data_IF_358990168972
#
_entry.id   IF_358990168972
#
_cell.length_a   1.000
_cell.length_b   1.000
_cell.length_c   1.000
_cell.angle_alpha   90.00
_cell.angle_beta   90.00
_cell.angle_gamma   90.00
#
_symmetry.space_group_name_H-M   'P 1'
#
loop_
_entity.id
_entity.type
_entity.pdbx_description
1 polymer ?
#
# COMPACT_ATOMS: atom_id res chain seq x y z
N UNK A 1 5.62 -34.41 -81.64
CA UNK A 1 6.30 -34.21 -80.86
C UNK A 1 6.59 -33.15 -79.72
N UNK A 2 5.49 -33.24 -78.78
CA UNK A 2 5.79 -32.96 -77.52
C UNK A 2 6.07 -33.46 -76.73
N UNK A 3 6.27 -33.74 -74.80
CA UNK A 3 6.41 -34.53 -74.29
C UNK A 3 5.49 -33.97 -73.25
N UNK A 4 4.62 -34.83 -73.11
CA UNK A 4 3.86 -34.96 -71.35
C UNK A 4 4.75 -34.54 -70.02
N UNK A 5 4.51 -33.62 -69.57
CA UNK A 5 5.37 -33.57 -68.12
C UNK A 5 4.41 -34.04 -66.79
N UNK A 6 4.78 -34.94 -66.38
CA UNK A 6 4.28 -35.61 -64.92
C UNK A 6 4.30 -34.72 -63.91
N UNK A 7 3.10 -34.67 -63.15
CA UNK A 7 3.04 -33.65 -61.82
C UNK A 7 4.03 -34.61 -60.60
N UNK A 8 5.21 -34.10 -60.42
CA UNK A 8 5.41 -35.23 -58.82
C UNK A 8 4.89 -34.55 -57.90
N UNK A 9 4.17 -34.91 -57.05
CA UNK A 9 3.37 -34.53 -55.80
C UNK A 9 4.47 -34.62 -54.47
N UNK A 10 5.01 -33.58 -54.38
CA UNK A 10 6.01 -32.97 -52.79
C UNK A 10 5.05 -33.20 -51.71
N UNK A 11 5.35 -34.91 -51.18
CA UNK A 11 4.88 -35.33 -49.88
C UNK A 11 5.86 -35.14 -48.93
N UNK A 12 6.59 -34.14 -48.25
CA UNK A 12 6.64 -33.40 -46.97
C UNK A 12 6.53 -34.62 -45.71
N UNK A 13 7.48 -35.16 -45.96
CA UNK A 13 7.47 -36.51 -44.62
C UNK A 13 8.06 -35.52 -43.11
N UNK A 14 7.29 -35.47 -42.59
CA UNK A 14 7.27 -34.60 -41.01
C UNK A 14 8.11 -35.96 -40.32
N UNK A 15 9.04 -35.00 -39.73
CA UNK A 15 10.32 -36.08 -38.63
C UNK A 15 8.97 -36.74 -37.60
N UNK A 16 9.11 -38.01 -37.19
CA UNK A 16 8.17 -38.67 -35.97
C UNK A 16 8.53 -37.91 -34.75
N UNK A 17 10.34 -37.20 -34.91
CA UNK A 17 10.64 -36.33 -33.45
C UNK A 17 9.83 -35.00 -33.52
N UNK A 18 9.26 -34.51 -34.62
CA UNK A 18 8.83 -33.37 -34.53
C UNK A 18 7.14 -33.82 -34.21
N UNK A 19 7.02 -34.80 -34.70
CA UNK A 19 5.53 -34.58 -34.49
C UNK A 19 5.28 -34.93 -32.59
N UNK A 20 6.09 -35.88 -32.15
CA UNK A 20 6.14 -35.98 -30.58
C UNK A 20 6.38 -34.95 -30.09
N UNK A 21 7.36 -33.78 -30.35
CA UNK A 21 7.90 -32.53 -29.40
C UNK A 21 6.49 -31.63 -29.75
N UNK A 22 5.75 -31.82 -30.36
CA UNK A 22 4.70 -30.84 -30.81
C UNK A 22 3.37 -31.35 -29.98
N UNK A 23 3.00 -32.57 -30.20
CA UNK A 23 1.68 -33.44 -29.10
C UNK A 23 2.20 -33.02 -27.69
N UNK A 24 4.13 -33.13 -27.51
CA UNK A 24 3.81 -32.91 -25.77
C UNK A 24 3.44 -32.00 -25.44
N UNK A 25 4.48 -30.67 -26.18
CA UNK A 25 4.09 -29.23 -25.95
C UNK A 25 2.84 -28.92 -25.85
N UNK A 26 2.00 -29.45 -26.63
CA UNK A 26 0.55 -28.94 -26.57
C UNK A 26 -0.07 -29.77 -25.34
N UNK A 27 -0.17 -30.99 -24.94
CA UNK A 27 -0.48 -31.73 -23.76
C UNK A 27 -0.09 -30.24 -22.42
N UNK A 28 1.40 -30.28 -22.61
CA UNK A 28 1.69 -29.70 -21.08
C UNK A 28 1.13 -28.08 -21.64
N UNK A 29 0.40 -27.45 -22.39
CA UNK A 29 -0.10 -26.44 -22.28
C UNK A 29 -1.21 -26.29 -21.89
N UNK A 30 -1.96 -27.62 -22.24
CA UNK A 30 -3.39 -27.73 -22.08
C UNK A 30 -3.57 -28.34 -20.47
N UNK A 31 -2.74 -28.95 -19.91
CA UNK A 31 -2.71 -29.00 -18.20
C UNK A 31 -2.15 -27.45 -17.61
N UNK A 32 -1.71 -26.89 -17.76
CA UNK A 32 -1.19 -25.64 -17.46
C UNK A 32 -2.38 -24.80 -17.22
N UNK A 33 -3.08 -24.83 -18.54
CA UNK A 33 -4.13 -24.12 -18.29
C UNK A 33 -5.05 -24.16 -17.77
N UNK A 34 -5.33 -25.69 -17.79
CA UNK A 34 -6.63 -26.65 -17.05
C UNK A 34 -6.29 -25.82 -14.86
N UNK A 35 -4.62 -26.30 -14.90
CA UNK A 35 -4.60 -26.29 -13.56
C UNK A 35 -4.58 -24.70 -12.96
N UNK A 36 -3.89 -23.51 -13.67
CA UNK A 36 -4.57 -22.27 -13.87
C UNK A 36 -5.91 -21.74 -13.42
N UNK A 37 -6.68 -22.20 -14.63
CA UNK A 37 -8.40 -22.26 -14.34
C UNK A 37 -8.80 -22.73 -13.12
N UNK A 38 -8.48 -23.64 -12.88
CA UNK A 38 -8.62 -24.92 -11.69
C UNK A 38 -8.52 -23.79 -10.08
N UNK A 39 -7.43 -23.24 -10.40
CA UNK A 39 -7.08 -22.66 -9.25
C UNK A 39 -7.55 -21.18 -9.08
N UNK A 40 -7.99 -20.31 -10.42
CA UNK A 40 -8.35 -19.22 -10.33
C UNK A 40 -9.95 -19.36 -10.21
N UNK A 41 -10.61 -20.28 -10.12
CA UNK A 41 -12.11 -20.80 -9.62
C UNK A 41 -12.23 -21.55 -8.89
N UNK A 42 -11.60 -22.11 -8.14
CA UNK A 42 -11.80 -22.67 -7.08
C UNK A 42 -12.14 -21.62 -5.69
N UNK A 43 -12.91 -21.49 -5.06
CA UNK A 43 -13.07 -21.11 -4.01
C UNK A 43 -12.32 -21.41 -2.89
N UNK A 44 -11.63 -20.32 -2.39
CA UNK A 44 -10.75 -20.47 -1.05
C UNK A 44 -11.91 -21.05 0.07
N UNK A 45 -11.86 -21.96 0.62
CA UNK A 45 -12.52 -22.28 1.91
C UNK A 45 -12.18 -20.82 2.90
N UNK A 46 -13.48 -20.33 3.12
CA UNK A 46 -13.75 -19.29 3.99
C UNK A 46 -13.05 -19.92 5.71
N UNK A 47 -12.33 -19.21 6.37
CA UNK A 47 -11.91 -19.83 7.59
C UNK A 47 -13.07 -19.80 8.81
N UNK A 48 -13.89 -20.51 9.24
CA UNK A 48 -14.55 -20.88 10.18
C UNK A 48 -14.24 -19.85 11.30
N UNK A 49 -14.45 -18.87 11.69
CA UNK A 49 -14.35 -17.79 12.72
C UNK A 49 -14.94 -18.97 13.79
N UNK A 50 -14.81 -18.72 14.85
CA UNK A 50 -15.50 -19.34 16.45
C UNK A 50 -15.76 -18.55 16.99
N UNK A 51 -17.53 -18.56 16.94
CA UNK A 51 -18.28 -17.51 17.62
C UNK A 51 -17.73 -17.99 19.27
N UNK A 52 -17.05 -16.83 19.97
CA UNK A 52 -17.06 -17.20 21.34
C UNK A 52 -18.51 -15.99 21.85
N UNK A 53 -19.30 -16.21 21.63
CA UNK A 53 -20.13 -15.51 23.14
C UNK A 53 -20.08 -16.66 24.01
N UNK A 54 -19.28 -16.02 24.91
CA UNK A 54 -20.00 -16.54 26.19
C UNK A 54 -20.25 -15.73 27.07
N UNK A 55 -21.65 -15.94 27.32
CA UNK A 55 -22.10 -15.34 28.80
C UNK A 55 -21.91 -14.99 29.45
N UNK A 56 -21.36 -13.67 29.93
CA UNK A 56 -21.06 -13.42 31.81
C UNK A 56 -23.03 -12.52 31.69
N UNK A 57 -23.45 -13.56 32.76
CA UNK A 57 -24.87 -12.31 33.18
C UNK A 57 -24.32 -12.10 34.29
N UNK A 58 -25.79 -11.23 34.69
CA UNK A 58 -25.53 -10.71 36.00
C UNK A 58 -24.98 -9.61 36.69
N UNK A 59 -25.59 -8.10 36.52
CA UNK A 59 -25.35 -7.23 37.25
C UNK A 59 -26.85 -6.74 37.86
N UNK A 60 -26.95 -6.62 39.21
CA UNK A 60 -27.91 -6.54 40.06
C UNK A 60 -28.18 -5.17 39.95
N UNK A 61 -29.73 -4.75 40.34
CA UNK A 61 -30.47 -3.75 40.78
C UNK A 61 -30.00 -3.27 41.72
N UNK A 62 -29.95 -1.95 41.44
CA UNK A 62 -30.01 -1.29 42.08
C UNK A 62 -30.69 0.21 42.31
N UNK A 63 -31.81 0.55 43.04
CA UNK A 63 -33.04 1.35 43.23
C UNK A 63 -32.51 2.85 43.27
N UNK A 64 -33.40 3.66 42.42
CA UNK A 64 -33.43 5.35 42.28
C UNK A 64 -32.56 5.54 43.05
N UNK A 65 -32.07 7.06 42.98
CA UNK A 65 -32.82 8.70 42.77
C UNK A 65 -31.41 9.95 42.70
N UNK A 66 -31.76 11.08 42.53
CA UNK A 66 -32.51 11.94 41.51
C UNK A 66 -31.42 12.30 40.64
N UNK A 67 -31.63 12.75 39.78
CA UNK A 67 -31.01 13.25 38.03
C UNK A 67 -29.60 14.87 38.90
N UNK A 68 -28.35 14.45 38.39
CA UNK A 68 -27.53 15.37 38.38
C UNK A 68 -26.88 15.86 36.92
N UNK A 69 -27.01 17.05 36.12
CA UNK A 69 -26.99 17.71 34.99
C UNK A 69 -26.31 16.41 34.12
N UNK A 70 -26.73 15.88 33.37
CA UNK A 70 -25.62 14.69 32.07
C UNK A 70 -24.84 15.62 31.71
N UNK A 71 -23.48 15.64 32.38
CA UNK A 71 -22.31 16.13 31.10
C UNK A 71 -22.14 15.01 30.03
N UNK A 72 -21.87 15.93 29.20
CA UNK A 72 -22.26 16.01 27.25
C UNK A 72 -21.76 15.08 27.16
N UNK A 73 -22.04 14.03 26.45
CA UNK A 73 -21.81 12.74 26.03
C UNK A 73 -20.36 12.75 25.53
N UNK A 74 -19.69 12.20 25.92
CA UNK A 74 -18.37 11.62 25.93
C UNK A 74 -18.25 11.26 24.28
N UNK A 75 -17.51 11.84 23.53
CA UNK A 75 -17.47 11.64 22.24
C UNK A 75 -16.72 10.15 21.85
N UNK A 76 -17.49 9.33 21.39
CA UNK A 76 -17.44 7.63 21.47
C UNK A 76 -16.04 7.69 20.53
N UNK A 77 -15.29 7.18 20.83
CA UNK A 77 -13.71 6.11 19.99
C UNK A 77 -14.19 6.21 18.85
N UNK A 78 -15.12 5.66 18.26
CA UNK A 78 -15.68 5.32 16.70
C UNK A 78 -15.82 6.55 16.03
N UNK A 79 -15.75 8.20 16.47
CA UNK A 79 -16.21 8.88 16.40
C UNK A 79 -15.09 9.91 15.53
N UNK A 80 -13.61 9.36 15.89
CA UNK A 80 -12.55 9.97 15.96
C UNK A 80 -11.01 9.18 15.07
N UNK A 81 -10.15 9.88 14.78
CA UNK A 81 -9.18 9.56 13.66
C UNK A 81 -8.12 8.40 14.68
N UNK A 82 -8.14 7.55 14.27
CA UNK A 82 -6.72 6.83 15.41
C UNK A 82 -5.72 7.42 14.99
N UNK A 83 -4.68 7.77 15.59
CA UNK A 83 -3.20 8.79 15.25
C UNK A 83 -2.38 7.73 15.90
N UNK A 84 -1.47 6.77 15.24
CA UNK A 84 -0.10 5.88 15.29
C UNK A 84 0.83 6.81 15.19
N UNK A 85 1.68 6.58 16.22
CA UNK A 85 2.65 7.25 16.28
C UNK A 85 4.36 6.42 16.16
N UNK A 86 4.92 6.56 15.12
CA UNK A 86 5.77 5.83 14.68
C UNK A 86 7.21 5.79 16.20
N UNK A 87 7.52 4.75 16.44
CA UNK A 87 8.52 4.66 17.83
C UNK A 87 9.43 3.29 17.50
N UNK A 88 10.81 3.32 17.29
CA UNK A 88 11.37 2.33 16.97
C UNK A 88 11.50 1.35 17.89
N UNK A 89 11.38 0.15 17.63
CA UNK A 89 10.83 -0.90 18.15
C UNK A 89 12.27 -1.33 19.07
N UNK A 90 12.00 -1.55 20.44
CA UNK A 90 13.49 -1.97 21.57
C UNK A 90 14.15 -2.76 20.88
N UNK A 91 13.26 -4.27 20.47
CA UNK A 91 14.40 -5.45 19.66
C UNK A 91 14.22 -5.18 17.90
N UNK A 92 15.51 -4.36 18.02
CA UNK A 92 15.49 -4.44 16.36
C UNK A 92 15.36 -5.91 15.67
N UNK A 93 14.48 -5.29 13.83
CA UNK A 93 14.28 -6.56 13.10
C UNK A 93 15.58 -7.39 12.65
N UNK A 94 15.56 -8.92 12.70
CA UNK A 94 16.20 -9.61 12.08
C UNK A 94 16.93 -9.45 11.17
N UNK A 95 16.21 -8.94 9.84
CA UNK A 95 16.11 -9.01 8.27
C UNK A 95 17.24 -7.50 8.47
N UNK A 96 18.68 -7.68 8.01
CA UNK A 96 19.48 -6.38 7.90
C UNK A 96 19.62 -6.50 6.18
N UNK A 97 20.06 -4.91 5.84
CA UNK A 97 20.57 -4.68 4.73
C UNK A 97 21.83 -3.43 5.08
N UNK A 98 23.01 -3.39 4.18
CA UNK A 98 23.58 -2.60 4.08
C UNK A 98 23.51 -1.36 3.26
N UNK A 99 23.40 0.01 3.74
CA UNK A 99 23.09 1.00 3.08
C UNK A 99 23.30 2.11 3.15
N UNK A 100 22.80 3.29 2.79
CA UNK A 100 22.93 4.83 3.51
C UNK A 100 21.81 5.77 2.99
N UNK A 101 21.51 6.80 4.24
CA UNK A 101 20.63 7.70 4.06
C UNK A 101 21.15 8.64 3.12
N UNK A 102 20.23 9.82 2.35
CA UNK A 102 20.89 9.94 1.20
C UNK A 102 20.26 11.87 1.38
N UNK A 103 18.92 11.81 2.12
CA UNK A 103 18.48 12.98 2.43
C UNK A 103 17.29 12.60 3.82
N UNK A 104 16.93 13.87 4.34
CA UNK A 104 15.90 13.64 5.06
C UNK A 104 14.41 12.98 4.50
N UNK A 105 13.78 12.27 5.04
CA UNK A 105 12.29 11.63 4.55
C UNK A 105 11.57 12.83 3.74
N UNK A 106 10.87 12.50 2.47
CA UNK A 106 9.63 12.87 1.67
C UNK A 106 8.75 12.62 2.05
N UNK A 107 8.69 11.17 3.19
CA UNK A 107 7.70 10.54 3.53
C UNK A 107 7.11 11.21 4.79
N UNK A 108 7.92 11.74 5.51
CA UNK A 108 7.84 12.11 6.99
C UNK A 108 8.81 13.15 7.30
N UNK A 109 8.63 14.22 6.25
CA UNK A 109 9.25 15.48 6.43
C UNK A 109 9.28 16.54 7.53
N UNK A 110 8.57 15.98 8.22
CA UNK A 110 8.84 17.18 9.68
C UNK A 110 9.33 16.28 10.90
N UNK A 111 9.90 14.90 10.87
CA UNK A 111 10.63 14.01 11.68
C UNK A 111 12.08 14.80 11.36
N UNK A 112 12.91 14.90 12.49
CA UNK A 112 14.23 14.98 12.23
C UNK A 112 15.28 13.53 12.30
N UNK A 113 14.22 12.88 12.88
CA UNK A 113 14.80 10.97 12.62
C UNK A 113 14.52 10.36 11.60
N UNK A 114 13.36 10.87 10.09
CA UNK A 114 13.06 10.53 9.31
C UNK A 114 13.79 10.50 8.43
N UNK A 115 14.13 9.65 7.35
CA UNK A 115 14.92 9.66 6.33
C UNK A 115 14.96 8.80 5.27
N UNK A 116 15.18 9.25 3.92
CA UNK A 116 15.38 8.48 2.76
C UNK A 116 16.71 7.54 2.57
N UNK A 117 16.56 6.65 2.63
CA UNK A 117 17.75 5.84 2.53
C UNK A 117 17.52 4.50 1.08
N UNK A 118 19.32 4.41 0.87
CA UNK A 118 19.25 3.08 -0.24
C UNK A 118 19.93 2.30 -0.02
N UNK A 119 19.32 0.86 -0.61
CA UNK A 119 20.25 -0.25 -0.03
C UNK A 119 20.18 -1.19 -1.34
N UNK A 120 21.09 -1.58 -2.04
CA UNK A 120 21.14 -1.53 -3.16
C UNK A 120 20.59 -0.74 -4.33
N UNK A 121 19.69 -1.18 -5.32
CA UNK A 121 19.06 -0.39 -6.27
C UNK A 121 17.76 -0.20 -5.63
N UNK A 122 17.08 -0.10 -4.60
CA UNK A 122 15.95 0.20 -4.29
C UNK A 122 16.38 1.52 -3.03
N UNK A 123 15.49 2.15 -3.09
CA UNK A 123 15.19 3.38 -2.71
C UNK A 123 13.79 3.22 -1.04
N UNK A 124 14.16 3.69 -0.20
CA UNK A 124 13.00 3.31 1.42
C UNK A 124 12.74 4.81 1.86
N UNK A 125 11.66 5.00 2.18
CA UNK A 125 11.22 6.35 2.44
C UNK A 125 9.89 6.25 2.89
N UNK A 126 9.82 6.27 4.41
CA UNK A 126 11.18 6.73 5.15
C UNK A 126 11.29 5.26 5.88
N UNK A 127 12.79 5.76 6.50
CA UNK A 127 13.09 5.00 7.54
C UNK A 127 13.49 5.74 8.65
N UNK A 128 13.67 5.20 9.70
CA UNK A 128 13.67 6.03 10.95
C UNK A 128 15.05 5.70 12.01
N UNK A 129 15.88 6.64 12.33
CA UNK A 129 16.74 6.17 13.16
C UNK A 129 16.25 5.32 14.80
N UNK A 130 17.23 4.23 14.41
CA UNK A 130 16.88 3.40 15.90
C UNK A 130 18.33 3.37 16.66
N UNK A 131 19.17 3.85 16.14
CA UNK A 131 20.30 3.18 17.16
C UNK A 131 21.50 4.26 15.97
N UNK A 132 22.76 4.43 16.95
CA UNK A 132 24.07 4.58 15.79
C UNK A 132 24.11 3.96 14.99
N UNK A 133 24.52 4.38 13.22
CA UNK A 133 24.63 3.85 11.93
C UNK A 133 23.76 3.29 11.86
N UNK A 134 22.39 3.03 12.08
CA UNK A 134 21.19 2.00 11.62
C UNK A 134 19.63 2.77 11.87
N UNK A 135 19.13 2.20 10.79
CA UNK A 135 17.90 2.91 10.45
C UNK A 135 16.81 1.83 10.47
N UNK A 136 15.86 2.11 10.71
CA UNK A 136 14.87 0.56 10.16
C UNK A 136 13.35 1.83 9.50
N UNK A 137 13.48 0.88 8.18
CA UNK A 137 12.89 0.83 7.29
C UNK A 137 11.17 0.15 7.52
N UNK A 138 9.59 1.10 7.34
CA UNK A 138 8.51 0.41 7.55
C UNK A 138 7.51 1.30 6.77
N UNK A 139 8.00 0.98 5.04
CA UNK A 139 6.97 2.21 4.52
C UNK A 139 5.54 1.72 4.18
N UNK A 140 5.40 0.30 4.91
CA UNK A 140 3.12 0.15 4.87
C UNK A 140 3.88 -0.33 6.73
N UNK A 141 3.36 0.46 7.44
CA UNK A 141 2.71 -0.44 8.62
C UNK A 141 1.77 -1.25 8.82
N UNK A 142 0.96 -1.74 7.85
CA UNK A 142 0.38 -2.89 8.14
C UNK A 142 1.04 -4.78 7.63
N UNK A 143 2.53 -3.96 7.33
CA UNK A 143 3.04 -5.59 6.65
C UNK A 143 4.20 -5.42 7.67
N UNK A 144 3.90 -6.40 8.70
CA UNK A 144 4.97 -6.77 9.97
C UNK A 144 6.20 -7.09 9.33
N UNK A 145 6.04 -8.29 8.12
CA UNK A 145 7.57 -8.34 7.49
C UNK A 145 7.96 -7.30 6.66
N UNK A 146 7.40 -6.28 6.43
CA UNK A 146 7.79 -4.78 6.21
C UNK A 146 8.77 -4.43 6.33
N UNK A 147 9.03 -4.38 7.50
CA UNK A 147 10.31 -3.79 8.91
C UNK A 147 11.31 -4.81 8.41
N UNK A 148 12.66 -3.98 8.52
CA UNK A 148 13.95 -4.15 8.36
C UNK A 148 14.76 -3.00 8.68
N UNK A 149 16.02 -3.71 8.73
CA UNK A 149 16.85 -2.50 9.74
C UNK A 149 17.65 -2.33 7.95
N UNK A 150 18.62 -1.29 8.25
CA UNK A 150 19.68 -0.95 7.55
C UNK A 150 21.01 -0.44 8.42
N UNK A 151 21.90 -0.86 8.14
CA UNK A 151 23.55 -0.88 8.68
C UNK A 151 23.79 0.66 7.75
N UNK A 152 24.48 1.40 8.26
CA UNK A 152 24.56 2.39 7.59
C UNK A 152 26.01 2.26 7.24
N UNK A 153 26.31 2.46 5.52
CA UNK A 153 28.15 2.54 5.19
C UNK A 153 28.18 3.69 5.43
N UNK A 154 27.61 5.00 5.88
CA UNK A 154 28.18 6.64 5.76
C UNK A 154 27.32 7.28 6.80
N UNK A 155 27.74 7.93 7.57
CA UNK A 155 26.80 8.80 8.51
C UNK A 155 25.84 9.27 8.29
N UNK A 156 24.88 9.53 9.32
CA UNK A 156 23.49 10.16 8.20
C UNK A 156 23.58 11.72 8.18
N UNK A 157 23.03 12.32 6.94
CA UNK A 157 23.40 13.34 6.97
C UNK A 157 22.83 15.09 8.12
N UNK A 158 23.06 15.97 8.22
CA UNK A 158 22.97 16.94 8.83
C UNK A 158 20.97 16.93 9.02
N UNK A 159 19.92 16.69 10.06
CA UNK A 159 18.73 16.88 9.98
C UNK A 159 18.16 18.31 9.27
N UNK A 160 17.51 18.52 7.98
CA UNK A 160 17.05 19.67 7.98
C UNK A 160 15.54 19.41 7.89
N UNK A 161 14.84 20.33 8.92
CA UNK A 161 13.90 20.48 9.10
C UNK A 161 13.15 21.44 8.72
N UNK A 162 11.83 21.50 7.44
CA UNK A 162 11.50 22.45 7.27
C UNK A 162 10.80 24.02 8.01
N UNK A 163 10.88 25.17 8.01
CA UNK A 163 10.59 26.19 8.80
C UNK A 163 9.29 25.96 9.31
N UNK A 164 8.39 24.97 8.92
CA UNK A 164 6.87 25.28 8.88
C UNK A 164 6.63 23.83 9.26
N UNK A 165 6.37 23.38 10.82
CA UNK A 165 6.15 21.89 10.78
C UNK A 165 4.25 22.00 10.69
N UNK A 166 4.52 20.82 9.70
CA UNK A 166 2.64 21.01 9.80
C UNK A 166 2.33 19.38 10.81
N UNK A 167 1.29 19.24 10.93
CA UNK A 167 1.15 18.26 11.87
C UNK A 167 -0.45 17.35 11.40
N UNK A 168 -0.73 17.92 10.57
CA UNK A 168 -1.88 17.06 9.42
C UNK A 168 -1.06 16.47 8.48
N UNK A 169 0.03 15.85 8.87
CA UNK A 169 0.87 15.14 7.26
C UNK A 169 1.18 13.69 8.20
N UNK A 170 1.08 12.27 7.03
CA UNK A 170 1.28 11.14 7.44
C UNK A 170 1.70 10.43 6.47
N UNK A 171 3.05 9.46 6.75
CA UNK A 171 3.37 8.63 5.52
C UNK A 171 2.22 7.50 4.74
N UNK A 172 1.48 6.89 5.92
CA UNK A 172 0.33 6.56 5.43
C UNK A 172 -1.37 6.49 6.06
N UNK A 173 -2.36 6.45 5.22
CA UNK A 173 -3.45 6.66 5.65
C UNK A 173 -4.14 5.45 5.36
N UNK A 174 -5.66 5.21 6.10
CA UNK A 174 -5.96 4.43 6.05
C UNK A 174 -7.64 5.41 6.31
N UNK A 175 -8.27 5.05 4.87
CA UNK A 175 -9.91 6.05 5.27
C UNK A 175 -10.99 4.73 5.29
N UNK A 176 -12.12 5.27 6.14
CA UNK A 176 -13.35 4.75 6.31
C UNK A 176 -13.46 3.50 5.23
N UNK A 177 -13.44 4.04 3.97
CA UNK A 177 -14.06 3.16 2.96
C UNK A 177 -12.85 1.87 2.38
N UNK A 178 -11.56 1.93 3.34
CA UNK A 178 -10.80 0.85 3.23
C UNK A 178 -9.39 1.36 2.11
N UNK A 179 -9.96 2.90 1.59
CA UNK A 179 -8.64 2.93 0.95
C UNK A 179 -7.44 3.08 1.43
N UNK A 180 -6.06 2.78 1.26
CA UNK A 180 -5.21 3.30 1.53
C UNK A 180 -4.10 4.16 0.87
N UNK A 181 -3.57 5.15 1.26
CA UNK A 181 -3.13 6.48 0.74
C UNK A 181 -1.56 6.58 1.58
N UNK A 182 -0.53 6.55 0.29
CA UNK A 182 0.79 7.34 0.93
C UNK A 182 1.15 8.64 0.50
N UNK A 183 2.28 9.54 1.19
CA UNK A 183 2.73 11.00 0.02
C UNK A 183 4.02 10.12 -1.14
N UNK A 184 3.85 11.06 -2.10
CA UNK A 184 4.57 10.53 -3.35
C UNK A 184 6.21 11.13 -2.68
N UNK A 185 7.02 10.45 -2.33
CA UNK A 185 8.34 10.65 -2.40
C UNK A 185 9.50 10.97 -3.15
N UNK A 186 8.87 11.43 -4.79
CA UNK A 186 9.67 11.38 -5.85
C UNK A 186 9.08 12.34 -6.25
N UNK A 187 8.82 12.24 -7.96
CA UNK A 187 7.90 13.30 -8.59
C UNK A 187 6.49 13.07 -8.39
N UNK A 188 5.74 14.75 -8.15
CA UNK A 188 4.48 14.57 -7.64
C UNK A 188 3.91 14.84 -8.87
N UNK A 189 2.74 13.82 -9.08
CA UNK A 189 2.16 14.64 -10.26
C UNK A 189 1.35 16.00 -10.22
N UNK A 190 0.86 16.01 -11.23
CA UNK A 190 0.07 17.46 -11.04
C UNK A 190 -1.17 17.16 -11.84
N UNK A 191 -2.07 17.96 -11.28
CA UNK A 191 -3.70 17.65 -11.73
C UNK A 191 -4.55 18.97 -11.88
N UNK A 192 -4.58 19.91 -13.00
CA UNK A 192 -4.55 21.11 -13.89
C UNK A 192 -3.17 22.44 -12.77
N UNK A 193 -3.63 22.85 -11.98
CA UNK A 193 -2.42 23.62 -11.48
C UNK A 193 -2.14 23.10 -9.70
N UNK A 194 -2.84 22.01 -9.32
CA UNK A 194 -2.45 21.58 -8.10
C UNK A 194 -1.60 20.46 -8.07
N UNK A 195 -0.40 20.35 -6.92
CA UNK A 195 0.44 19.29 -6.63
C UNK A 195 -0.38 18.46 -5.91
N UNK A 196 0.22 17.29 -6.51
CA UNK A 196 -0.64 15.88 -5.53
C UNK A 196 0.62 15.85 -4.52
N UNK A 197 0.30 15.34 -3.38
CA UNK A 197 1.43 14.39 -2.17
C UNK A 197 0.79 13.46 -1.76
N UNK A 198 -0.35 13.13 -2.05
CA UNK A 198 -0.78 11.62 -1.92
C UNK A 198 -1.56 11.01 -3.26
N UNK A 199 -1.03 9.31 -3.54
CA UNK A 199 -0.91 8.41 -4.35
C UNK A 199 -1.37 7.45 -3.22
N UNK A 200 -2.72 7.04 -3.88
CA UNK A 200 -3.37 5.97 -3.05
C UNK A 200 -4.15 4.30 -3.82
N UNK A 201 -3.93 3.46 -3.56
CA UNK A 201 -3.66 1.86 -4.01
C UNK A 201 -5.43 2.04 -4.90
N UNK A 202 -5.00 1.93 -6.18
CA UNK A 202 -6.10 1.64 -6.89
C UNK A 202 -5.73 0.32 -7.71
N UNK A 203 -6.93 -0.49 -7.41
CA UNK A 203 -7.70 -2.00 -7.88
C UNK A 203 -7.83 -1.76 -9.38
N UNK A 204 -8.44 -0.50 -10.42
CA UNK A 204 -8.78 -0.21 -11.12
C UNK A 204 -7.96 0.35 -12.31
N UNK A 205 -8.07 -0.34 -13.52
CA UNK A 205 -6.91 -0.18 -14.41
C UNK A 205 -7.38 1.11 -15.35
N UNK A 206 -6.47 1.92 -15.03
CA UNK A 206 -6.37 3.16 -15.43
C UNK A 206 -7.14 4.27 -15.17
N UNK A 207 -7.26 3.80 -13.29
CA UNK A 207 -7.43 4.83 -12.35
C UNK A 207 -6.66 5.01 -11.59
N UNK A 208 -6.13 6.55 -11.12
CA UNK A 208 -5.54 6.52 -10.52
C UNK A 208 -6.37 7.52 -8.90
N UNK A 209 -5.89 7.11 -8.27
CA UNK A 209 -6.51 7.46 -6.81
C UNK A 209 -5.71 8.25 -5.95
N UNK A 210 -6.00 9.68 -5.98
CA UNK A 210 -5.08 10.41 -5.52
C UNK A 210 -5.85 11.81 -4.01
N UNK A 211 -5.05 11.93 -3.23
CA UNK A 211 -5.93 13.11 -2.40
C UNK A 211 -5.34 14.76 -2.86
N UNK A 212 -6.52 15.25 -2.58
CA UNK A 212 -6.02 16.45 -3.28
C UNK A 212 -5.76 17.76 -2.10
N UNK A 213 -4.77 18.16 -2.30
CA UNK A 213 -4.23 19.34 -0.48
C UNK A 213 -3.55 18.91 0.34
N UNK A 214 -4.13 19.25 1.31
CA UNK A 214 -3.60 18.47 2.81
C UNK A 214 -4.63 17.72 3.47
N UNK A 215 -4.64 16.95 4.31
CA UNK A 215 -5.32 16.41 5.27
C UNK A 215 -6.06 17.71 6.22
N UNK A 216 -7.70 17.57 6.27
CA UNK A 216 -7.60 18.49 7.16
C UNK A 216 -8.33 17.98 8.91
N UNK A 217 -7.28 18.66 9.81
CA UNK A 217 -7.80 17.87 10.67
C UNK A 217 -8.40 18.62 11.64
N UNK A 218 -9.14 17.66 12.49
CA UNK A 218 -10.41 17.63 13.38
C UNK A 218 -10.12 16.64 14.35
N UNK A 219 -11.25 16.32 14.97
CA UNK A 219 -11.98 15.27 15.90
C UNK A 219 -11.69 14.03 14.91
N UNK A 220 -12.35 14.19 13.84
CA UNK A 220 -11.94 13.25 12.74
C UNK A 220 -11.42 13.77 11.84
N UNK A 221 -10.57 13.14 11.70
CA UNK A 221 -9.87 13.94 10.22
C UNK A 221 -10.43 13.87 9.04
N UNK A 222 -10.36 14.63 7.68
CA UNK A 222 -11.24 14.13 6.79
C UNK A 222 -10.06 14.64 5.42
N UNK A 223 -10.43 14.38 4.68
CA UNK A 223 -9.17 14.86 3.16
C UNK A 223 -10.43 14.25 2.02
N UNK A 224 -9.52 15.42 0.73
CA UNK A 224 -10.29 15.12 -0.56
C UNK A 224 -10.20 14.50 -1.37
N UNK A 225 -11.09 12.99 -1.72
CA UNK A 225 -10.54 12.19 -2.50
C UNK A 225 -10.69 11.95 -3.74
N UNK A 226 -9.63 12.28 -4.91
CA UNK A 226 -10.00 12.33 -6.47
C UNK A 226 -9.47 11.11 -7.65
N UNK A 227 -10.64 10.95 -7.82
CA UNK A 227 -10.81 9.63 -9.24
C UNK A 227 -9.87 10.27 -10.26
N UNK A 228 -8.70 10.55 -10.41
CA UNK A 228 -7.94 10.51 -11.80
C UNK A 228 -8.30 9.41 -13.36
N UNK A 229 -8.69 10.09 -14.40
CA UNK A 229 -8.52 9.57 -15.50
C UNK A 229 -7.23 10.06 -16.63
N UNK A 230 -6.70 8.94 -16.94
CA UNK A 230 -5.74 9.19 -18.06
C UNK A 230 -6.15 8.55 -19.29
N UNK A 231 -6.37 9.68 -20.14
CA UNK A 231 -6.75 9.86 -21.53
C UNK A 231 -5.48 10.18 -22.10
N UNK A 232 -4.54 9.32 -23.02
CA UNK A 232 -3.47 9.84 -23.51
C UNK A 232 -2.39 10.10 -22.65
N UNK A 233 -1.56 11.73 -22.80
CA UNK A 233 -1.57 12.35 -22.11
C UNK A 233 -1.91 13.28 -21.08
N UNK A 234 -3.71 13.39 -21.44
CA UNK A 234 -4.35 14.02 -20.48
C UNK A 234 -4.58 13.37 -19.30
N UNK A 235 -4.50 13.91 -18.43
CA UNK A 235 -5.32 13.56 -16.64
C UNK A 235 -6.32 14.44 -16.26
N UNK A 236 -7.11 13.87 -16.43
CA UNK A 236 -8.95 14.55 -15.81
C UNK A 236 -9.10 13.80 -14.57
N UNK A 237 -9.59 15.33 -13.64
CA UNK A 237 -10.51 15.09 -12.56
C UNK A 237 -11.92 14.18 -13.08
N UNK A 238 -12.35 12.89 -12.50
CA UNK A 238 -13.18 12.28 -12.64
C UNK A 238 -14.76 12.45 -11.98
N UNK A 239 -13.78 12.60 -10.66
CA UNK A 239 -15.06 12.46 -9.48
C UNK A 239 -14.31 12.95 -8.67
N UNK A 240 -14.47 13.69 -7.35
CA UNK A 240 -14.40 13.93 -5.87
C UNK A 240 -15.02 13.52 -5.29
N UNK A 241 -14.77 13.27 -3.36
CA UNK A 241 -15.23 13.18 -2.39
C UNK A 241 -14.41 13.48 -1.38
N UNK A 242 -15.18 14.01 -0.45
CA UNK A 242 -14.80 14.17 0.91
C UNK A 242 -14.76 12.63 1.67
N UNK A 243 -13.25 12.51 2.73
CA UNK A 243 -13.88 11.39 3.11
C UNK A 243 -13.16 11.22 4.51
N UNK A 244 -13.81 10.96 5.43
CA UNK A 244 -12.95 10.49 6.87
C UNK A 244 -12.22 9.83 6.82
N UNK A 245 -11.40 10.10 7.88
CA UNK A 245 -9.69 9.14 8.01
C UNK A 245 -9.84 8.78 9.25
N UNK A 246 -9.82 7.32 9.04
CA UNK A 246 -10.10 5.86 10.34
C UNK A 246 -8.57 6.33 10.66
N UNK A 247 -7.53 5.87 10.32
CA UNK A 247 -6.20 5.61 10.49
C UNK A 247 -4.79 6.78 10.27
N UNK A 248 -4.25 7.23 10.50
CA UNK A 248 -3.09 7.84 9.98
C UNK A 248 -1.94 7.39 10.81
N UNK A 249 -0.89 6.96 10.33
CA UNK A 249 0.58 7.26 10.70
C UNK A 249 1.34 8.07 11.02
N UNK A 250 1.98 8.58 11.77
CA UNK A 250 3.02 9.61 12.08
C UNK A 250 4.60 9.32 12.19
#
# INVERSE_FOLDING_TARGET
MPASQSMEENKKSFSVLTVIITVAATTIIIVLCFLYYYYAVTPIPEPEFLDITENSAKTTEITENPALPELPAELSAEDSTNLIFYISPAILPSETKEGKCLANSAAQPYRQDAWKCAAGNQTYDPCFTAQENKVVCQMNPLIDSAIFLINLTEPLPEPSIPKEIKDNWAWFIEFEDGTYCAPYTGAKPQVQTEEIYYGCKSNVKGQTIVILGELNKGVKWTARKAILLKEGQKTTIKSTEELDVKTVWQ
#
